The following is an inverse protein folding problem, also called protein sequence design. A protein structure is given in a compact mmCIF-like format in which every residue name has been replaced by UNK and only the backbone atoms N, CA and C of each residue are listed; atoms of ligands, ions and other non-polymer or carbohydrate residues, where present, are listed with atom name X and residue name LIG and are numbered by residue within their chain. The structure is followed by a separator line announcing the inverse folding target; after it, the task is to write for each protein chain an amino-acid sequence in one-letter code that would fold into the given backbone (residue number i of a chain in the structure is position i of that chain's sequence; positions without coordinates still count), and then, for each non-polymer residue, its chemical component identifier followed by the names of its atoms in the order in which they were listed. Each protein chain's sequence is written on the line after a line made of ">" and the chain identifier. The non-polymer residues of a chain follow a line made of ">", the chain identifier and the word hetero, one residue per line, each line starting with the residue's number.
data_IF_907676650941
#
_entry.id   IF_907676650941
#
_cell.length_a   1.000
_cell.length_b   1.000
_cell.length_c   1.000
_cell.angle_alpha   90.00
_cell.angle_beta   90.00
_cell.angle_gamma   90.00
#
_symmetry.space_group_name_H-M   'P 1'
#
loop_
_entity.id
_entity.type
_entity.pdbx_description
1 polymer ?
#
# COMPACT_ATOMS: atom_id res chain seq x y z
N UNK A 1 -7.38 -0.07 -0.18
CA UNK A 1 -7.26 -0.27 -1.11
C UNK A 1 -6.03 -0.37 -1.42
N UNK A 2 -5.48 -0.99 -2.36
CA UNK A 2 -3.78 -1.20 -2.88
C UNK A 2 -3.36 0.12 -3.61
N UNK A 3 -2.42 0.65 -3.42
CA UNK A 3 -1.68 1.56 -3.89
C UNK A 3 -0.01 1.16 -4.49
N UNK A 4 0.16 1.81 -5.93
CA UNK A 4 1.10 1.36 -6.47
C UNK A 4 1.32 3.06 -7.32
N UNK A 5 3.16 2.98 -7.19
CA UNK A 5 4.07 3.81 -7.98
C UNK A 5 4.87 3.41 -8.76
N UNK A 6 5.39 4.46 -9.74
CA UNK A 6 6.37 4.06 -10.19
C UNK A 6 7.38 5.13 -10.34
N UNK A 7 9.15 4.80 -9.64
CA UNK A 7 9.59 6.47 -9.57
C UNK A 7 11.05 5.83 -10.44
N UNK A 8 11.35 6.85 -11.16
CA UNK A 8 12.55 6.86 -12.04
C UNK A 8 13.65 7.97 -11.36
N UNK A 9 14.79 7.28 -10.46
CA UNK A 9 15.65 7.69 -9.83
C UNK A 9 16.80 8.43 -10.46
N UNK A 10 16.86 8.10 -11.72
CA UNK A 10 18.03 8.76 -12.90
C UNK A 10 16.73 10.12 -13.16
N UNK A 11 15.52 10.03 -13.45
CA UNK A 11 15.15 11.03 -13.57
C UNK A 11 14.30 12.10 -12.36
N UNK A 12 14.28 11.36 -11.73
CA UNK A 12 13.68 12.34 -10.32
C UNK A 12 12.34 12.17 -10.17
N UNK A 13 11.59 11.49 -11.14
CA UNK A 13 9.81 11.53 -11.29
C UNK A 13 9.44 10.06 -10.89
N UNK A 14 7.81 10.49 -10.82
CA UNK A 14 7.37 9.79 -9.57
C UNK A 14 6.14 9.37 -10.56
N UNK A 15 5.62 8.03 -10.75
CA UNK A 15 3.98 8.16 -11.29
C UNK A 15 2.71 8.32 -10.53
N UNK A 16 1.57 9.00 -11.09
CA UNK A 16 0.56 9.21 -10.52
C UNK A 16 0.07 7.41 -9.74
N UNK A 17 -0.44 7.43 -8.57
CA UNK A 17 -0.99 6.64 -7.67
C UNK A 17 -1.68 5.98 -8.90
N UNK A 18 -1.25 4.21 -8.77
CA UNK A 18 -2.29 3.41 -9.86
C UNK A 18 -2.89 2.84 -8.25
N UNK A 19 -4.25 1.50 -9.09
CA UNK A 19 -4.50 0.51 -7.95
C UNK A 19 -4.26 -0.85 -8.80
N UNK A 20 -3.79 -1.13 -10.22
CA UNK A 20 -3.98 -2.56 -10.28
C UNK A 20 -1.93 -2.29 -10.79
N UNK A 21 -1.51 -3.52 -10.64
CA UNK A 21 -0.14 -3.74 -11.15
C UNK A 21 0.03 -3.68 -12.78
N UNK A 22 -1.12 -4.07 -13.43
CA UNK A 22 -0.77 -3.69 -14.76
C UNK A 22 -0.84 -2.48 -14.85
N UNK A 23 -1.41 -1.15 -14.58
CA UNK A 23 -1.58 0.34 -14.48
C UNK A 23 0.06 0.51 -14.13
N UNK A 24 0.85 -0.11 -13.08
CA UNK A 24 2.01 0.03 -12.76
C UNK A 24 3.11 -0.02 -13.77
N UNK A 25 3.24 -1.10 -14.51
CA UNK A 25 3.95 -1.70 -15.50
C UNK A 25 3.47 -0.38 -16.84
N UNK A 26 2.49 -0.32 -16.89
CA UNK A 26 2.13 0.83 -18.30
C UNK A 26 2.47 2.12 -17.66
N UNK A 27 2.82 2.45 -16.42
CA UNK A 27 3.50 3.68 -16.14
C UNK A 27 4.49 3.77 -16.51
N UNK A 28 5.52 2.53 -15.91
CA UNK A 28 6.78 2.74 -16.27
C UNK A 28 7.42 2.29 -17.42
N UNK A 29 6.38 1.63 -18.67
CA UNK A 29 6.36 1.45 -20.10
C UNK A 29 6.33 2.90 -20.73
N UNK A 30 4.77 4.02 -20.58
CA UNK A 30 4.87 5.41 -20.87
C UNK A 30 6.03 6.37 -20.49
N UNK A 31 7.38 5.88 -19.23
CA UNK A 31 8.19 6.91 -19.06
C UNK A 31 9.57 6.47 -20.29
N UNK A 32 9.60 5.32 -19.90
CA UNK A 32 10.82 4.80 -20.87
C UNK A 32 10.76 5.62 -22.46
N UNK A 33 9.44 5.30 -22.78
CA UNK A 33 9.22 5.48 -24.32
C UNK A 33 9.07 7.06 -24.22
N UNK A 34 8.79 7.44 -23.23
CA UNK A 34 8.99 9.06 -23.87
C UNK A 34 10.21 9.99 -23.00
N UNK A 35 11.11 9.21 -22.40
CA UNK A 35 12.32 9.91 -22.08
C UNK A 35 13.67 9.09 -22.06
N UNK A 36 13.48 7.39 -22.13
CA UNK A 36 14.59 6.72 -22.00
C UNK A 36 14.49 6.33 -23.23
N UNK A 37 13.89 6.15 -24.73
CA UNK A 37 13.91 5.66 -25.90
C UNK A 37 13.12 4.34 -25.94
N UNK A 38 12.34 4.07 -25.15
CA UNK A 38 12.38 2.42 -24.27
C UNK A 38 13.06 1.55 -23.83
N UNK A 39 14.57 2.46 -23.28
CA UNK A 39 15.32 1.72 -22.79
C UNK A 39 15.11 1.61 -21.17
N UNK A 40 15.28 0.66 -20.37
CA UNK A 40 15.07 0.64 -18.70
C UNK A 40 16.58 1.70 -18.85
N UNK A 41 16.26 2.63 -17.51
CA UNK A 41 17.19 3.50 -16.93
C UNK A 41 18.26 2.67 -16.03
N UNK A 42 18.95 3.01 -15.52
CA UNK A 42 20.25 2.55 -14.51
C UNK A 42 19.00 2.04 -13.22
N UNK A 43 18.78 2.97 -12.42
CA UNK A 43 17.52 2.69 -11.03
C UNK A 43 16.15 2.86 -11.33
N UNK A 44 14.88 2.28 -11.34
CA UNK A 44 13.97 2.56 -11.49
C UNK A 44 13.35 1.53 -9.89
N UNK A 45 12.66 2.40 -9.13
CA UNK A 45 12.15 1.59 -8.19
C UNK A 45 10.03 1.53 -8.45
N UNK A 46 9.62 0.40 -8.26
CA UNK A 46 8.77 -0.18 -8.57
C UNK A 46 7.79 -0.74 -7.59
N UNK A 47 6.74 -0.68 -6.90
CA UNK A 47 6.08 -1.72 -5.66
C UNK A 47 4.74 -0.50 -5.25
N UNK A 48 4.28 -1.09 -4.43
CA UNK A 48 3.49 -0.62 -3.83
C UNK A 48 3.51 0.54 -2.03
N UNK A 49 2.98 1.47 -2.16
CA UNK A 49 2.73 2.10 -1.00
C UNK A 49 1.80 2.40 0.29
N UNK A 50 1.95 2.84 0.52
CA UNK A 50 0.82 3.19 2.24
C UNK A 50 0.18 4.30 1.96
N UNK A 51 -0.69 4.80 2.44
CA UNK A 51 -1.46 5.61 2.92
C UNK A 51 -0.74 7.55 2.79
N UNK A 52 0.52 7.29 3.35
CA UNK A 52 0.85 8.28 3.47
C UNK A 52 1.82 8.68 2.28
N UNK A 53 1.95 7.73 1.27
CA UNK A 53 2.85 7.88 0.29
C UNK A 53 4.13 7.16 0.42
N UNK A 54 4.53 6.75 1.38
CA UNK A 54 6.14 5.78 1.96
C UNK A 54 5.83 4.61 1.24
N UNK A 55 6.78 3.67 0.84
CA UNK A 55 7.18 2.47 -0.23
C UNK A 55 7.10 1.55 1.17
N UNK A 56 6.17 0.96 0.54
CA UNK A 56 6.78 -0.72 1.76
C UNK A 56 7.66 -1.13 1.77
N UNK A 57 8.40 -1.31 0.73
CA UNK A 57 10.18 -1.87 0.91
C UNK A 57 11.02 -1.44 2.07
N UNK A 58 10.66 0.10 1.75
CA UNK A 58 11.45 0.47 2.65
C UNK A 58 11.40 0.82 4.09
N UNK A 59 10.05 0.24 4.18
CA UNK A 59 9.79 0.36 5.81
C UNK A 59 10.11 -1.03 6.68
N UNK A 60 10.10 -1.07 8.04
CA UNK A 60 10.44 -1.97 8.51
C UNK A 60 9.41 -2.88 8.92
N UNK A 61 9.16 -4.46 9.28
CA UNK A 61 8.20 -5.24 9.37
C UNK A 61 7.22 -4.34 10.21
N UNK A 62 7.58 -3.83 11.46
CA UNK A 62 6.49 -3.47 12.24
C UNK A 62 5.69 -1.83 11.60
N UNK A 63 6.46 -1.24 11.04
CA UNK A 63 6.04 -0.18 10.24
C UNK A 63 5.06 -0.76 9.31
N UNK A 64 5.52 -1.96 8.40
CA UNK A 64 4.44 -2.65 7.42
C UNK A 64 3.16 -2.68 7.88
N UNK A 65 3.38 -3.59 9.42
CA UNK A 65 1.83 -4.42 9.78
C UNK A 65 1.15 -2.97 10.22
N UNK A 66 1.70 -1.97 10.82
CA UNK A 66 1.14 -0.73 11.43
C UNK A 66 0.34 0.20 10.42
N UNK A 67 1.06 -0.04 8.77
CA UNK A 67 0.74 0.91 7.86
C UNK A 67 -0.80 -0.42 6.95
N UNK A 68 -0.39 -1.77 7.04
CA UNK A 68 -1.49 -2.72 6.72
C UNK A 68 -2.88 -2.21 7.26
N UNK A 69 -2.39 -2.23 8.74
CA UNK A 69 -3.92 -1.93 9.56
C UNK A 69 -4.45 -0.46 9.43
N UNK A 70 -4.12 0.74 9.03
CA UNK A 70 -4.14 1.94 8.75
C UNK A 70 -5.28 1.85 7.50
N UNK A 71 -4.20 1.21 6.39
CA UNK A 71 -5.09 0.78 4.81
C UNK A 71 -6.56 -0.05 5.07
N UNK A 72 -6.10 -1.21 6.06
CA UNK A 72 -7.49 -2.12 5.74
C UNK A 72 -8.89 -1.35 7.16
N UNK A 73 -8.34 -0.28 7.95
CA UNK A 73 -9.44 0.40 8.71
C UNK A 73 -9.90 1.74 7.88
N UNK A 74 -9.41 2.26 7.07
CA UNK A 74 -9.75 3.48 6.06
C UNK A 74 -10.45 3.00 5.22
N UNK A 75 -10.35 1.31 4.58
CA UNK A 75 -11.54 0.86 3.50
C UNK A 75 -12.45 0.52 4.04
N UNK A 76 -12.45 0.26 5.33
CA UNK A 76 -13.83 0.18 6.07
C UNK A 76 -14.64 1.10 6.47
N UNK A 77 -13.94 2.52 6.52
CA UNK A 77 -14.62 3.78 6.64
C UNK A 77 -14.86 3.66 5.91
N UNK A 78 -14.36 3.62 4.51
CA UNK A 78 -15.13 4.30 3.34
C UNK A 78 -16.57 3.65 2.67
N UNK A 79 -16.22 1.79 3.75
CA UNK A 79 -17.64 0.76 3.48
C UNK A 79 -18.84 1.73 4.15
N UNK A 80 -18.21 2.19 5.59
CA UNK A 80 -19.45 2.61 6.19
C UNK A 80 -20.07 4.08 5.86
N UNK A 81 -18.94 4.51 4.84
CA UNK A 81 -19.88 6.54 4.44
C UNK A 81 -20.55 5.20 3.20
N UNK A 82 -20.73 4.29 2.69
CA UNK A 82 -21.65 3.91 1.63
C UNK A 82 -23.11 3.44 2.21
N UNK A 83 -22.93 2.85 3.33
CA UNK A 83 -24.37 3.19 4.12
C UNK A 83 -24.72 1.50 3.78
N UNK A 84 -24.33 0.64 3.33
CA UNK A 84 -24.18 -0.83 2.85
C UNK A 84 -24.25 -1.80 3.91
N UNK A 85 -23.09 -1.72 4.99
CA UNK A 85 -22.30 -2.62 5.37
C UNK A 85 -21.61 -2.65 7.13
N UNK A 86 -22.56 -1.56 7.65
CA UNK A 86 -22.19 -1.09 8.80
C UNK A 86 -21.97 -2.62 9.92
N UNK A 87 -23.00 -3.47 9.88
CA UNK A 87 -23.00 -4.41 10.40
C UNK A 87 -21.86 -5.58 10.12
N UNK A 88 -21.50 -5.85 8.80
CA UNK A 88 -20.24 -6.11 8.30
C UNK A 88 -19.08 -5.56 9.03
N UNK A 89 -18.69 -4.32 8.81
CA UNK A 89 -17.98 -3.70 9.27
C UNK A 89 -17.62 -3.88 10.12
N UNK A 90 -18.66 -3.86 11.19
CA UNK A 90 -18.62 -3.58 12.96
C UNK A 90 -18.00 -4.83 13.07
N UNK A 91 -18.44 -5.95 12.62
CA UNK A 91 -18.08 -7.47 13.12
C UNK A 91 -16.43 -7.61 12.71
N UNK A 92 -16.12 -7.32 11.51
CA UNK A 92 -14.71 -7.20 10.60
C UNK A 92 -14.05 -6.16 11.73
N UNK A 93 -14.38 -5.39 11.87
CA UNK A 93 -13.50 -4.54 12.94
C UNK A 93 -13.08 -4.84 14.34
N UNK A 94 -13.82 -5.35 14.60
CA UNK A 94 -14.01 -6.54 16.00
C UNK A 94 -12.54 -7.67 15.44
N UNK A 95 -12.68 -8.42 14.68
CA UNK A 95 -12.47 -9.29 14.25
C UNK A 95 -10.62 -9.03 14.14
N UNK A 96 -10.71 -8.02 13.38
CA UNK A 96 -9.00 -7.21 13.35
C UNK A 96 -8.74 -6.36 14.26
N UNK A 97 -9.39 -5.80 15.29
CA UNK A 97 -8.81 -5.52 16.57
C UNK A 97 -8.86 -6.34 17.40
N UNK A 98 -9.35 -7.41 17.64
CA UNK A 98 -9.02 -8.88 18.25
C UNK A 98 -8.02 -9.76 18.44
N UNK A 99 -7.95 -10.04 16.90
CA UNK A 99 -6.71 -10.64 16.21
C UNK A 99 -5.19 -9.65 16.60
N UNK A 100 -5.02 -8.32 16.66
CA UNK A 100 -4.25 -7.64 16.39
C UNK A 100 -4.15 -8.33 18.42
N UNK A 101 -4.94 -7.75 18.92
CA UNK A 101 -4.51 -7.56 20.33
C UNK A 101 -4.09 -9.38 20.89
N UNK A 102 -4.57 -10.10 20.55
CA UNK A 102 -3.78 -11.35 20.64
C UNK A 102 -2.24 -11.71 20.34
N UNK A 103 -2.04 -11.55 18.70
CA UNK A 103 -0.48 -11.44 18.79
C UNK A 103 0.25 -10.51 19.45
N UNK A 104 -0.18 -8.97 19.77
CA UNK A 104 0.50 -8.29 20.90
C UNK A 104 0.63 -9.32 21.97
N UNK A 105 -0.33 -9.79 22.12
CA UNK A 105 0.13 -10.37 24.28
C UNK A 105 0.71 -11.77 23.61
N UNK A 106 0.74 -12.37 22.85
CA UNK A 106 1.38 -13.28 22.62
C UNK A 106 2.89 -12.82 22.26
N UNK A 107 3.12 -12.21 21.66
CA UNK A 107 4.40 -11.38 21.52
C UNK A 107 5.08 -10.84 22.90
N UNK A 108 4.22 -10.11 23.94
CA UNK A 108 4.14 -9.65 24.76
C UNK A 108 5.26 -11.06 26.34
N UNK A 109 4.28 -12.18 26.06
CA UNK A 109 4.58 -12.96 26.42
C UNK A 109 5.71 -14.16 26.29
N UNK A 110 5.91 -13.78 25.08
CA UNK A 110 6.94 -14.11 24.45
C UNK A 110 8.23 -13.64 24.64
N UNK A 111 8.42 -12.60 25.07
CA UNK A 111 9.20 -11.85 25.37
C UNK A 111 9.88 -11.84 27.03
#
# INVERSE_FOLDING_TARGET
>A
MRRYRYRCTVCRTTSPVVHQPDDLDTEGDNHRQAVHGGHFPDDELTGEIDRLGRWYATLSPLAVLHARIADGLSDLHDEKTAGHYWWASTGAALLIGGSAALILLAVSAAL
#
